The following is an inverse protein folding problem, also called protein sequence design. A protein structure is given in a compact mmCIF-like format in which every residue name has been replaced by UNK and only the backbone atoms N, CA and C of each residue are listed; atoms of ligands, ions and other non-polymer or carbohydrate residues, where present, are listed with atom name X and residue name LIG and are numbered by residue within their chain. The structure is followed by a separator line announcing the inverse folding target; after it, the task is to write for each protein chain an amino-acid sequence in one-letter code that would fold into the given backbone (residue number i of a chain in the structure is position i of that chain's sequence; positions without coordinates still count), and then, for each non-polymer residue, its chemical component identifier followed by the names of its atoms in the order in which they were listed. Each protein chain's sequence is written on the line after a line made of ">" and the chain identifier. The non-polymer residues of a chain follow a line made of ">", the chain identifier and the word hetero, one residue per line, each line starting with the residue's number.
data_IF_349137948713
#
_entry.id   IF_349137948713
#
_cell.length_a   1.000
_cell.length_b   1.000
_cell.length_c   1.000
_cell.angle_alpha   90.00
_cell.angle_beta   90.00
_cell.angle_gamma   90.00
#
_symmetry.space_group_name_H-M   'P 1'
#
loop_
_entity.id
_entity.type
_entity.pdbx_description
1 polymer ?
#
# COMPACT_ATOMS: atom_id res chain seq x y z
N UNK A 1 -12.93 -15.53 -11.89
CA UNK A 1 -11.81 -14.42 -11.87
C UNK A 1 -12.42 -13.55 -11.87
N UNK A 2 -12.74 -12.29 -10.80
CA UNK A 2 -13.23 -11.22 -10.78
C UNK A 2 -12.03 -10.40 -11.46
N UNK A 3 -12.34 -9.21 -12.83
CA UNK A 3 -11.59 -8.66 -13.17
C UNK A 3 -11.73 -7.56 -11.93
N UNK A 4 -10.78 -6.92 -11.02
CA UNK A 4 -10.25 -6.44 -10.73
C UNK A 4 -10.31 -5.15 -11.67
N UNK A 5 -11.17 -3.93 -11.13
CA UNK A 5 -11.73 -2.40 -11.99
C UNK A 5 -10.25 -2.05 -12.08
N UNK A 6 -10.24 -1.25 -12.89
CA UNK A 6 -8.99 -0.30 -13.78
C UNK A 6 -8.27 0.89 -12.88
N UNK A 7 -9.50 0.83 -11.97
CA UNK A 7 -8.60 1.62 -10.52
C UNK A 7 -8.51 1.01 -9.18
N UNK A 8 -8.23 -0.52 -9.25
CA UNK A 8 -8.01 -0.88 -8.08
C UNK A 8 -6.69 -1.73 -8.36
N UNK A 9 -5.80 -2.01 -7.71
CA UNK A 9 -4.91 -2.91 -7.85
C UNK A 9 -4.88 -3.43 -6.81
N UNK A 10 -4.05 -4.89 -6.68
CA UNK A 10 -3.74 -5.75 -5.98
C UNK A 10 -2.54 -6.53 -5.55
N UNK A 11 -1.62 -6.56 -4.32
CA UNK A 11 -0.20 -7.12 -4.22
C UNK A 11 -0.73 -8.60 -4.21
N UNK A 12 0.59 -8.72 -5.35
CA UNK A 12 0.57 -10.63 -5.65
C UNK A 12 1.75 -11.26 -5.02
N UNK A 13 2.30 -10.42 -3.81
CA UNK A 13 3.13 -11.48 -3.54
C UNK A 13 2.28 -12.30 -1.96
N UNK A 14 2.64 -13.41 -2.36
CA UNK A 14 1.65 -14.62 -1.92
C UNK A 14 2.11 -15.28 -0.73
N UNK A 15 3.53 -14.53 -0.32
CA UNK A 15 4.10 -14.95 0.88
C UNK A 15 3.71 -13.95 2.06
N UNK A 16 3.03 -12.94 1.64
CA UNK A 16 2.68 -12.23 2.70
C UNK A 16 1.30 -12.47 3.33
N UNK A 17 1.33 -12.12 4.81
CA UNK A 17 0.04 -12.56 5.71
C UNK A 17 -1.52 -11.51 4.91
N UNK A 18 -0.97 -10.36 5.07
CA UNK A 18 -1.48 -9.44 4.34
C UNK A 18 -1.79 -9.12 2.76
N UNK A 19 -2.58 -8.15 2.28
CA UNK A 19 -2.78 -7.61 0.78
C UNK A 19 -2.60 -5.98 0.79
N UNK A 20 -1.71 -5.56 0.08
CA UNK A 20 -1.86 -4.23 -0.32
C UNK A 20 -2.76 -4.06 -1.07
N UNK A 21 -3.73 -3.13 -1.28
CA UNK A 21 -4.86 -2.95 -1.98
C UNK A 21 -4.76 -1.29 -1.79
N UNK A 22 -4.60 -1.18 -3.45
CA UNK A 22 -4.43 0.75 -4.07
C UNK A 22 -5.64 0.67 -4.84
N UNK A 23 -6.16 1.82 -4.25
CA UNK A 23 -7.70 2.64 -4.83
C UNK A 23 -6.71 3.85 -6.01
N UNK A 24 -6.68 4.13 -6.72
CA UNK A 24 -6.55 5.44 -7.68
C UNK A 24 -8.43 6.58 -7.81
N UNK A 25 -8.24 7.15 -7.10
CA UNK A 25 -9.34 8.13 -6.82
C UNK A 25 -8.82 9.32 -8.16
N UNK A 26 -9.72 10.27 -8.29
CA UNK A 26 -9.55 11.05 -9.66
C UNK A 26 -7.88 12.20 -8.72
N UNK A 27 -7.73 12.53 -7.77
CA UNK A 27 -6.36 13.21 -7.35
C UNK A 27 -5.48 12.97 -6.20
N UNK A 28 -5.73 11.08 -5.40
CA UNK A 28 -5.57 10.50 -4.72
C UNK A 28 -5.82 9.32 -4.80
N UNK A 29 -4.64 8.81 -4.06
CA UNK A 29 -4.58 7.30 -4.37
C UNK A 29 -5.24 6.65 -2.73
N UNK A 30 -6.00 6.05 -2.53
CA UNK A 30 -6.40 5.32 -1.38
C UNK A 30 -5.41 3.68 -1.17
N UNK A 31 -4.87 3.53 0.15
CA UNK A 31 -4.41 2.30 0.53
C UNK A 31 -4.75 1.71 1.54
N UNK A 32 -5.39 0.09 1.23
CA UNK A 32 -5.39 -0.65 2.19
C UNK A 32 -4.96 -1.68 2.58
N UNK A 33 -4.20 -2.18 3.71
CA UNK A 33 -3.53 -3.07 4.25
C UNK A 33 -4.60 -3.88 4.98
N UNK A 34 -4.82 -5.04 3.81
CA UNK A 34 -5.83 -5.93 4.61
C UNK A 34 -5.08 -7.27 4.94
N UNK A 35 -5.20 -8.28 6.34
CA UNK A 35 -5.29 -9.05 6.77
C UNK A 35 -5.88 -10.42 5.98
N UNK A 36 -5.00 -11.63 5.72
CA UNK A 36 -5.99 -12.17 4.58
C UNK A 36 -6.58 -13.21 5.13
N UNK A 37 -6.19 -14.03 6.77
CA UNK A 37 -6.33 -15.04 7.06
C UNK A 37 -6.85 -14.89 8.47
N UNK A 38 -7.69 -14.78 9.21
CA UNK A 38 -8.22 -14.63 10.53
C UNK A 38 -7.90 -13.44 10.87
N UNK A 39 -7.49 -13.19 13.09
CA UNK A 39 -6.98 -11.94 12.83
C UNK A 39 -5.51 -12.26 13.10
N UNK A 40 -4.97 -10.73 12.85
CA UNK A 40 -3.27 -10.61 12.74
C UNK A 40 -2.73 -10.85 14.51
N UNK A 41 -1.82 -11.15 14.94
CA UNK A 41 -0.98 -11.41 15.61
C UNK A 41 -1.16 -10.39 16.68
N UNK A 42 -1.37 -10.93 18.38
CA UNK A 42 -1.66 -10.23 19.34
C UNK A 42 -0.67 -9.02 19.15
N UNK A 43 0.73 -9.19 18.87
CA UNK A 43 1.97 -8.62 18.56
C UNK A 43 2.26 -7.74 17.81
N UNK A 44 0.96 -7.89 17.15
CA UNK A 44 1.22 -6.68 15.68
C UNK A 44 0.31 -5.58 15.61
N UNK A 45 1.39 -4.80 15.82
CA UNK A 45 0.88 -2.85 16.33
C UNK A 45 1.06 -2.11 15.19
N UNK A 46 0.60 -2.75 13.43
CA UNK A 46 -0.01 -2.25 12.45
C UNK A 46 1.24 -2.34 11.42
N UNK A 47 1.08 -0.97 10.42
CA UNK A 47 1.80 -1.31 9.07
C UNK A 47 2.24 0.52 9.24
N UNK A 48 3.66 0.11 8.28
CA UNK A 48 4.35 1.33 8.31
C UNK A 48 4.53 1.34 6.51
N UNK A 49 4.07 2.27 6.15
CA UNK A 49 5.07 2.71 4.74
C UNK A 49 5.98 3.57 4.49
N UNK A 50 6.52 3.10 4.08
CA UNK A 50 7.62 4.10 3.47
C UNK A 50 7.67 3.98 1.60
N UNK A 51 8.58 5.12 1.05
CA UNK A 51 8.70 5.17 0.30
C UNK A 51 10.01 6.05 -0.81
N UNK A 52 10.57 5.30 -1.53
CA UNK A 52 11.91 5.85 -2.08
C UNK A 52 11.52 6.96 -3.08
N UNK A 53 12.23 7.91 -3.24
CA UNK A 53 12.25 8.68 -4.44
C UNK A 53 12.80 8.43 -5.94
N UNK A 54 12.42 8.36 -6.94
CA UNK A 54 12.84 7.85 -8.08
C UNK A 54 14.07 8.06 -8.17
N UNK A 55 15.21 7.56 -8.19
CA UNK A 55 17.02 7.83 -8.42
C UNK A 55 17.20 7.87 -7.06
N UNK A 56 16.79 8.08 -5.42
CA UNK A 56 17.53 8.45 -4.51
C UNK A 56 17.62 7.02 -3.81
N UNK A 57 18.44 6.98 -2.60
CA UNK A 57 18.99 6.04 -2.52
C UNK A 57 18.78 5.81 -0.70
N UNK A 58 17.26 6.45 -0.51
CA UNK A 58 16.57 6.33 1.18
C UNK A 58 15.34 6.40 1.38
N UNK A 59 14.59 5.62 1.84
CA UNK A 59 13.20 5.34 2.14
C UNK A 59 12.90 6.31 3.62
N UNK A 60 11.67 7.19 3.17
CA UNK A 60 11.03 8.47 3.91
C UNK A 60 9.50 7.62 4.33
N UNK A 61 9.40 7.38 5.54
CA UNK A 61 8.20 7.34 6.24
C UNK A 61 6.63 7.54 5.71
N UNK A 62 5.79 7.18 5.33
CA UNK A 62 4.59 8.07 5.02
C UNK A 62 4.16 8.82 5.82
N UNK A 63 3.99 10.02 6.22
CA UNK A 63 3.10 10.86 7.73
C UNK A 63 1.78 10.48 7.26
N UNK A 64 0.87 10.71 6.00
CA UNK A 64 -0.64 11.14 6.06
C UNK A 64 -0.45 11.27 4.51
N UNK A 65 0.31 11.67 3.37
CA UNK A 65 0.26 12.23 2.23
C UNK A 65 1.34 11.91 1.63
N UNK A 66 1.53 11.24 0.40
CA UNK A 66 2.29 11.18 -0.58
C UNK A 66 1.89 12.11 -1.91
N UNK A 67 3.30 12.83 -2.13
CA UNK A 67 2.81 13.52 -3.41
C UNK A 67 3.84 14.41 -4.30
N UNK A 68 4.11 14.28 -5.45
CA UNK A 68 5.06 13.98 -5.96
C UNK A 68 5.40 15.75 -5.93
N UNK A 69 6.72 16.35 -5.46
CA UNK A 69 6.90 17.51 -5.59
C UNK A 69 7.02 17.57 -7.13
N UNK A 70 6.09 18.75 -7.49
CA UNK A 70 5.87 19.08 -9.22
C UNK A 70 6.71 19.34 -10.00
N UNK A 71 6.49 18.53 -11.61
CA UNK A 71 8.06 18.50 -12.52
C UNK A 71 8.53 20.17 -13.10
#
# INVERSE_FOLDING_TARGET
>A
MELTPDFEVFGQNNAAPFCLKIFRGESMALLGMNWLNGPPPDNFAGFAIEYQEPGGTQFYAVNNRLSFLDF
#
